data_IF_605680639524
#
_entry.id   IF_605680639524
#
_cell.length_a   1.000
_cell.length_b   1.000
_cell.length_c   1.000
_cell.angle_alpha   90.00
_cell.angle_beta   90.00
_cell.angle_gamma   90.00
#
_symmetry.space_group_name_H-M   'P 1'
#
loop_
_entity.id
_entity.type
_entity.pdbx_description
1 polymer ?
#
# COMPACT_ATOMS: atom_id res chain seq x y z
N UNK A 1 32.47 -4.44 -2.17
CA UNK A 1 33.01 -2.87 -2.10
C UNK A 1 33.77 -2.55 -2.57
N UNK A 2 34.84 -3.82 -2.62
CA UNK A 2 35.68 -4.00 -4.08
C UNK A 2 35.45 -3.74 -5.20
N UNK A 3 34.35 -4.67 -5.45
CA UNK A 3 33.67 -4.82 -6.76
C UNK A 3 33.39 -3.47 -7.43
N UNK A 4 33.08 -2.51 -6.34
CA UNK A 4 32.24 -2.00 -6.78
C UNK A 4 33.13 -0.11 -6.92
N UNK A 5 34.67 -0.72 -6.44
CA UNK A 5 35.71 0.24 -6.50
C UNK A 5 35.93 1.12 -5.90
N UNK A 6 35.04 0.94 -4.30
CA UNK A 6 35.50 1.78 -3.42
C UNK A 6 36.12 1.36 -2.30
N UNK A 7 36.89 0.24 -2.46
CA UNK A 7 38.10 -0.14 -1.43
C UNK A 7 38.88 -1.05 -2.73
N UNK A 8 40.66 -1.30 -2.48
CA UNK A 8 41.00 -2.07 -2.82
C UNK A 8 41.65 -3.36 -1.50
N UNK A 9 41.37 -4.38 -1.44
CA UNK A 9 42.47 -5.58 -0.63
C UNK A 9 43.26 -6.38 -1.45
N UNK A 10 44.46 -6.15 -0.33
CA UNK A 10 45.69 -6.47 -0.52
C UNK A 10 46.72 -6.41 0.90
N UNK A 11 46.67 -8.01 0.64
CA UNK A 11 47.35 -8.21 1.98
C UNK A 11 46.78 -8.58 3.42
N UNK A 12 45.42 -8.63 3.08
CA UNK A 12 44.37 -8.26 4.66
C UNK A 12 44.14 -7.19 4.73
N UNK A 13 44.95 -6.19 4.02
CA UNK A 13 44.54 -4.43 4.54
C UNK A 13 43.21 -4.11 3.50
N UNK A 14 42.71 -2.84 4.28
CA UNK A 14 41.95 -2.05 3.38
C UNK A 14 42.57 -0.91 2.67
N UNK A 15 42.74 -0.65 1.82
CA UNK A 15 43.12 0.41 1.03
C UNK A 15 42.00 0.74 0.30
N UNK A 16 41.96 2.64 0.64
CA UNK A 16 40.90 3.17 -0.22
C UNK A 16 41.06 3.33 -1.74
N UNK A 17 40.30 3.46 -2.62
CA UNK A 17 40.30 3.38 -4.20
C UNK A 17 39.94 4.48 -4.24
N UNK A 18 40.40 4.95 -5.99
CA UNK A 18 39.85 6.42 -6.02
C UNK A 18 38.61 7.27 -6.14
N UNK A 19 37.26 5.85 -6.13
CA UNK A 19 35.99 6.42 -5.32
C UNK A 19 36.05 6.56 -4.42
N UNK A 20 36.79 6.20 -3.43
CA UNK A 20 36.53 6.15 -1.85
C UNK A 20 36.20 7.47 -1.21
N UNK A 21 36.85 8.61 -1.90
CA UNK A 21 36.49 9.96 -1.65
C UNK A 21 35.18 10.34 -1.79
N UNK A 22 34.78 10.57 -3.01
CA UNK A 22 33.49 10.92 -3.64
C UNK A 22 32.34 9.83 -3.01
N UNK A 23 32.65 8.42 -2.35
CA UNK A 23 31.90 7.52 -1.58
C UNK A 23 31.75 7.95 0.00
N UNK A 24 32.66 8.50 0.68
CA UNK A 24 32.54 8.59 1.67
C UNK A 24 31.73 10.22 1.49
N UNK A 25 31.81 10.95 1.20
CA UNK A 25 31.35 12.30 1.30
C UNK A 25 30.16 12.65 1.04
N UNK A 26 29.40 11.36 -0.37
CA UNK A 26 27.96 11.43 -0.78
C UNK A 26 27.39 10.91 0.18
N UNK A 27 27.84 9.90 1.31
CA UNK A 27 27.24 8.64 2.13
C UNK A 27 27.69 8.78 3.88
N UNK A 28 28.38 10.62 3.80
CA UNK A 28 28.20 10.51 5.03
C UNK A 28 26.96 10.89 6.49
N UNK A 29 25.79 10.94 5.61
CA UNK A 29 24.63 11.18 6.52
C UNK A 29 23.61 9.44 6.30
N UNK A 30 23.45 9.44 7.29
CA UNK A 30 22.67 7.80 7.46
C UNK A 30 20.97 8.83 7.46
N UNK A 31 20.49 9.89 7.46
CA UNK A 31 19.37 10.37 6.93
C UNK A 31 19.06 10.24 5.59
N UNK A 32 18.30 9.58 4.85
CA UNK A 32 18.17 9.34 3.48
C UNK A 32 17.69 10.56 3.08
N UNK A 33 18.28 10.93 1.70
CA UNK A 33 17.49 12.06 0.83
C UNK A 33 15.78 11.55 0.35
N UNK A 34 14.60 11.83 0.82
CA UNK A 34 13.69 12.16 1.04
C UNK A 34 13.19 12.87 -0.10
N UNK A 35 12.56 12.07 -1.37
CA UNK A 35 11.96 12.89 -2.56
C UNK A 35 10.53 13.18 -1.79
N UNK A 36 9.70 14.34 -2.01
CA UNK A 36 8.51 14.84 -2.05
C UNK A 36 7.66 14.91 -3.13
N UNK A 37 6.40 14.57 -2.55
CA UNK A 37 5.06 14.66 -3.65
C UNK A 37 4.37 15.96 -2.90
N UNK A 38 4.26 16.99 -4.42
CA UNK A 38 3.09 17.37 -4.19
C UNK A 38 1.62 17.20 -3.97
N UNK A 39 0.39 17.59 -2.98
CA UNK A 39 -0.57 17.13 -2.84
C UNK A 39 -1.68 17.98 -3.74
N UNK A 40 -2.20 17.73 -4.93
CA UNK A 40 -2.80 19.29 -5.57
C UNK A 40 -4.23 18.53 -5.71
N UNK A 41 -5.46 19.20 -4.92
CA UNK A 41 -6.85 19.21 -5.06
C UNK A 41 -7.26 19.37 -7.19
N UNK A 42 -8.02 18.77 -7.51
CA UNK A 42 -7.97 18.71 -9.28
C UNK A 42 -8.99 19.54 -9.16
N UNK A 43 -10.04 19.49 -8.20
CA UNK A 43 -11.24 20.87 -8.35
C UNK A 43 -10.94 22.16 -8.33
N UNK A 44 -9.79 22.35 -7.58
CA UNK A 44 -9.77 23.68 -7.11
C UNK A 44 -8.11 24.28 -7.63
N UNK A 45 -6.99 23.50 -8.66
CA UNK A 45 -5.73 23.39 -8.47
C UNK A 45 -5.43 24.03 -7.55
N UNK A 46 -5.45 23.64 -5.61
CA UNK A 46 -4.81 24.37 -4.72
C UNK A 46 -4.13 23.66 -4.04
N UNK A 47 -2.84 23.27 -3.95
CA UNK A 47 -1.97 22.61 -2.87
C UNK A 47 -2.64 22.49 -1.30
N UNK A 48 -2.87 21.18 -1.28
CA UNK A 48 -3.32 20.83 0.11
C UNK A 48 -1.62 20.72 1.20
N UNK A 49 -0.66 20.34 0.52
CA UNK A 49 0.29 19.71 1.34
C UNK A 49 1.32 18.90 0.47
N UNK A 50 2.11 18.30 1.19
CA UNK A 50 3.39 17.15 0.76
C UNK A 50 3.21 15.82 1.83
N UNK A 51 3.64 15.22 0.64
CA UNK A 51 4.27 14.03 1.36
C UNK A 51 5.50 13.40 0.75
N UNK A 52 5.98 12.39 1.39
CA UNK A 52 7.40 11.83 1.03
C UNK A 52 6.94 11.03 0.03
N UNK A 53 8.06 10.35 -0.94
CA UNK A 53 8.31 9.57 -1.37
C UNK A 53 7.70 7.97 -0.82
N UNK A 54 8.25 7.53 0.11
CA UNK A 54 7.94 6.35 0.74
C UNK A 54 6.83 5.79 1.06
N UNK A 55 5.92 6.98 1.36
CA UNK A 55 4.86 7.03 1.70
C UNK A 55 3.37 6.92 0.49
N UNK A 56 4.07 7.93 -0.70
CA UNK A 56 3.24 8.24 -2.24
C UNK A 56 3.35 6.52 -2.60
N UNK A 57 4.74 5.93 -2.73
CA UNK A 57 4.71 4.56 -3.06
C UNK A 57 3.78 3.38 -2.44
N UNK A 58 4.14 3.71 -0.94
CA UNK A 58 3.50 2.71 0.06
C UNK A 58 1.48 2.95 -0.44
N UNK A 59 1.60 4.09 -0.26
CA UNK A 59 -0.39 4.20 -0.13
C UNK A 59 -0.93 4.90 -0.77
N UNK A 60 -0.29 5.31 -2.12
CA UNK A 60 -0.80 6.46 -2.71
C UNK A 60 -1.36 5.97 -4.01
N UNK A 61 -1.40 4.87 -4.19
CA UNK A 61 -1.86 4.02 -5.14
C UNK A 61 -3.17 4.73 -5.91
N UNK A 62 -3.41 5.12 -7.09
CA UNK A 62 -4.82 5.24 -7.89
C UNK A 62 -6.22 4.80 -7.11
N UNK A 63 -7.01 5.23 -6.88
CA UNK A 63 -8.01 5.09 -5.96
C UNK A 63 -8.09 4.73 -4.24
N UNK A 64 -6.84 4.65 -3.87
CA UNK A 64 -7.00 5.06 -2.78
C UNK A 64 -7.08 6.17 -1.78
N UNK A 65 -7.14 6.14 -0.76
CA UNK A 65 -8.22 7.20 0.51
C UNK A 65 -7.08 7.31 1.08
N UNK A 66 -6.61 8.90 1.24
CA UNK A 66 -5.61 9.21 2.08
C UNK A 66 -6.20 10.58 3.13
N UNK A 67 -5.68 10.59 4.25
CA UNK A 67 -6.00 12.05 5.05
C UNK A 67 -5.53 12.83 5.36
N UNK A 68 -5.28 14.33 4.70
CA UNK A 68 -4.97 15.42 5.04
C UNK A 68 -5.56 16.64 5.79
N UNK A 69 -4.70 17.65 6.68
CA UNK A 69 -5.37 18.17 7.11
C UNK A 69 -6.98 17.61 7.63
N UNK A 70 -6.74 16.66 8.19
CA UNK A 70 -8.04 16.24 8.71
C UNK A 70 -9.04 15.60 8.03
N UNK A 71 -8.88 16.13 6.69
CA UNK A 71 -10.08 15.90 5.86
C UNK A 71 -9.44 14.35 4.41
N UNK A 72 -10.61 13.49 4.44
CA UNK A 72 -10.67 12.51 3.94
C UNK A 72 -10.11 13.16 2.13
N UNK A 73 -8.86 12.35 1.31
CA UNK A 73 -8.82 12.45 -0.24
C UNK A 73 -8.50 11.50 -0.92
N UNK A 74 -9.52 11.27 -2.44
CA UNK A 74 -9.09 10.25 -2.71
C UNK A 74 -8.40 10.43 -3.93
N UNK A 75 -6.90 9.52 -3.77
CA UNK A 75 -6.06 9.66 -5.00
C UNK A 75 -6.61 9.29 -6.14
N UNK A 76 -6.62 10.01 -7.20
CA UNK A 76 -6.69 10.25 -8.72
C UNK A 76 -5.60 9.48 -9.60
N UNK A 77 -4.28 10.53 -9.40
CA UNK A 77 -3.56 10.15 -10.32
C UNK A 77 -1.94 10.54 -9.48
N UNK A 78 -1.58 9.95 -10.05
CA UNK A 78 0.39 10.64 -9.50
C UNK A 78 1.16 10.88 -11.02
N UNK A 79 1.11 11.89 -11.14
CA UNK A 79 2.00 12.49 -12.07
C UNK A 79 2.90 13.57 -11.58
N UNK A 80 4.65 13.54 -12.46
CA UNK A 80 5.13 14.87 -12.38
C UNK A 80 5.53 15.18 -11.13
N UNK A 81 5.83 14.20 -10.55
CA UNK A 81 5.86 14.66 -8.31
C UNK A 81 4.67 14.89 -7.67
N UNK A 82 3.39 14.79 -8.17
CA UNK A 82 1.80 15.11 -7.76
C UNK A 82 1.56 14.62 -7.62
N UNK A 83 0.65 14.27 -6.80
CA UNK A 83 -0.39 13.33 -6.08
C UNK A 83 -1.25 14.15 -6.41
N UNK A 84 -2.32 13.91 -7.21
CA UNK A 84 -3.93 14.71 -7.70
C UNK A 84 -4.93 13.95 -7.12
N UNK A 85 -5.61 14.72 -6.30
CA UNK A 85 -6.53 14.00 -4.89
C UNK A 85 -8.00 14.52 -5.17
N UNK A 86 -9.55 14.07 -5.54
CA UNK A 86 -10.24 14.45 -5.36
C UNK A 86 -11.08 14.57 -3.83
N UNK A 87 -12.37 14.86 -3.62
CA UNK A 87 -12.93 14.92 -1.80
C UNK A 87 -13.26 13.78 -2.07
N UNK A 88 -13.02 12.63 -1.41
CA UNK A 88 -14.05 11.48 -0.55
C UNK A 88 -15.49 11.89 -0.57
N UNK A 89 -15.88 10.86 -0.72
CA UNK A 89 -17.60 10.39 -0.91
C UNK A 89 -17.94 10.56 0.45
N UNK A 90 -17.28 9.24 1.19
CA UNK A 90 -17.60 9.13 2.44
C UNK A 90 -16.65 8.95 3.04
N UNK A 91 -16.71 9.30 5.00
CA UNK A 91 -15.40 9.13 5.68
C UNK A 91 -15.71 7.77 6.02
N UNK A 92 -16.04 7.05 5.95
CA UNK A 92 -16.56 5.70 6.68
C UNK A 92 -15.93 4.33 5.85
N UNK A 93 -15.04 4.61 4.40
CA UNK A 93 -14.32 3.90 4.07
C UNK A 93 -12.86 4.03 4.20
N UNK A 94 -12.28 5.01 4.25
CA UNK A 94 -11.03 5.15 4.23
C UNK A 94 -9.89 5.54 5.77
N UNK A 95 -10.03 4.70 6.30
CA UNK A 95 -9.40 4.11 7.16
C UNK A 95 -7.68 4.37 6.66
N UNK A 96 -6.72 5.00 6.46
CA UNK A 96 -5.55 5.21 5.69
C UNK A 96 -4.59 3.89 5.74
N UNK A 97 -4.38 3.62 4.54
CA UNK A 97 -3.21 2.69 4.78
C UNK A 97 -2.12 2.83 5.96
N UNK A 98 -1.74 3.57 6.36
CA UNK A 98 -0.24 4.07 6.77
C UNK A 98 -0.85 4.47 8.28
N UNK A 99 -1.73 3.68 9.16
CA UNK A 99 -1.69 3.70 10.90
C UNK A 99 -1.20 2.84 11.34
N UNK A 100 0.25 2.18 10.80
CA UNK A 100 1.38 1.59 11.07
C UNK A 100 2.32 2.56 11.22
N UNK A 101 2.52 3.81 10.30
CA UNK A 101 3.51 4.43 10.28
C UNK A 101 3.76 5.29 11.20
N UNK A 102 2.85 5.77 12.23
CA UNK A 102 2.82 6.17 13.98
C UNK A 102 3.98 6.23 14.41
N UNK A 103 4.66 6.95 15.37
CA UNK A 103 5.56 6.14 16.07
C UNK A 103 4.93 5.01 16.91
N UNK A 104 5.66 4.14 17.20
CA UNK A 104 5.45 2.75 18.01
C UNK A 104 5.06 3.40 18.86
N UNK A 105 3.97 2.92 19.74
CA UNK A 105 3.41 3.63 20.74
C UNK A 105 4.42 2.15 21.77
N UNK A 106 4.84 2.39 22.83
CA UNK A 106 5.63 1.79 23.74
C UNK A 106 4.34 0.47 24.37
N UNK A 107 5.48 -0.49 24.60
CA UNK A 107 4.11 -1.93 26.02
C UNK A 107 3.36 -1.36 26.70
N UNK A 108 4.82 -0.56 27.64
CA UNK A 108 4.57 0.05 28.91
C UNK A 108 3.02 1.10 28.47
N UNK A 109 3.26 2.29 27.90
CA UNK A 109 2.17 2.42 27.56
C UNK A 109 0.85 1.84 27.11
N UNK A 110 0.80 1.26 26.25
CA UNK A 110 -0.68 0.10 25.54
C UNK A 110 -1.06 -0.52 26.67
N UNK A 111 0.18 -1.37 27.61
CA UNK A 111 -0.24 -1.78 28.79
C UNK A 111 -1.39 -1.35 29.94
N UNK A 112 -0.82 0.09 29.87
CA UNK A 112 -0.87 0.86 31.16
C UNK A 112 -2.87 1.60 30.63
N UNK A 113 -2.53 1.67 29.59
CA UNK A 113 -3.69 2.12 28.26
C UNK A 113 -4.98 1.31 28.90
N UNK A 114 -4.37 -0.32 28.71
CA UNK A 114 -5.47 -1.74 28.31
C UNK A 114 -6.41 -1.35 29.68
N UNK A 115 -5.16 -1.75 31.15
CA UNK A 115 -5.87 -1.39 32.58
C UNK A 115 -6.58 -0.43 32.78
N UNK A 116 -6.23 1.42 32.35
CA UNK A 116 -7.47 1.86 32.34
C UNK A 116 -8.51 1.45 31.85
N UNK A 117 -8.54 1.04 30.36
CA UNK A 117 -9.76 0.44 29.72
C UNK A 117 -10.25 -0.63 30.45
N UNK A 118 -9.89 -1.41 30.78
CA UNK A 118 -10.33 -2.88 31.85
C UNK A 118 -11.18 -2.26 32.73
N UNK A 119 -10.13 -1.28 33.64
CA UNK A 119 -11.18 -0.63 35.00
C UNK A 119 -12.36 0.67 34.72
N UNK A 120 -12.32 0.55 33.31
CA UNK A 120 -13.42 2.02 32.71
C UNK A 120 -15.06 0.93 32.76
N UNK A 121 -14.56 -0.25 31.83
CA UNK A 121 -15.92 -0.59 30.94
C UNK A 121 -16.31 -1.41 31.37
N UNK A 122 -16.07 -2.17 32.84
CA UNK A 122 -16.98 -3.04 33.91
C UNK A 122 -17.66 -4.58 33.07
N UNK A 123 -17.36 -4.89 32.20
CA UNK A 123 -17.41 -5.90 31.18
C UNK A 123 -16.61 -7.03 31.74
N UNK A 124 -16.71 -7.84 33.04
CA UNK A 124 -15.94 -9.03 33.43
C UNK A 124 -15.98 -10.03 32.72
N UNK A 125 -16.84 -10.15 31.16
CA UNK A 125 -16.89 -11.28 30.46
C UNK A 125 -15.84 -11.37 29.34
N UNK A 126 -15.14 -10.14 29.21
CA UNK A 126 -14.93 -10.17 27.31
C UNK A 126 -14.02 -8.99 27.23
N UNK A 127 -13.36 -8.14 28.57
CA UNK A 127 -12.28 -6.92 28.01
C UNK A 127 -10.89 -7.20 27.64
N UNK A 128 -10.27 -6.72 27.13
CA UNK A 128 -9.31 -6.40 26.69
C UNK A 128 -7.95 -6.37 27.82
N UNK A 129 -6.84 -6.96 28.94
CA UNK A 129 -6.26 -6.72 29.52
C UNK A 129 -4.56 -6.97 29.16
N UNK A 130 -3.54 -6.60 30.16
CA UNK A 130 -2.50 -7.16 29.90
C UNK A 130 -1.69 -8.56 30.46
N UNK A 131 -3.15 -9.17 30.54
CA UNK A 131 -2.77 -10.81 31.24
C UNK A 131 -2.99 -11.83 30.68
N UNK A 132 -3.71 -11.72 29.62
CA UNK A 132 -4.25 -13.08 28.17
C UNK A 132 -4.39 -12.17 27.01
N UNK A 133 -3.78 -13.02 25.63
CA UNK A 133 -4.74 -12.23 24.53
C UNK A 133 -6.32 -12.85 24.68
N UNK A 134 -6.89 -12.04 23.88
CA UNK A 134 -8.42 -12.09 23.39
C UNK A 134 -8.97 -12.47 22.71
N UNK A 135 -9.80 -13.03 21.64
CA UNK A 135 -9.86 -13.12 20.17
C UNK A 135 -11.33 -13.66 20.34
N UNK A 136 -11.96 -12.73 19.67
CA UNK A 136 -13.30 -12.53 18.68
C UNK A 136 -13.29 -12.05 17.57
N UNK A 137 -14.71 -12.00 16.95
CA UNK A 137 -14.90 -12.22 15.93
C UNK A 137 -16.45 -11.36 15.20
N UNK A 138 -16.37 -10.66 14.27
CA UNK A 138 -17.45 -9.76 13.77
C UNK A 138 -17.28 -9.74 12.21
N UNK A 139 -18.43 -10.52 11.85
CA UNK A 139 -18.53 -10.59 10.54
C UNK A 139 -17.29 -11.88 10.02
N UNK A 140 -16.66 -11.08 9.15
CA UNK A 140 -15.21 -11.88 8.25
C UNK A 140 -14.61 -11.22 8.72
N UNK A 141 -14.52 -10.46 9.96
CA UNK A 141 -13.25 -9.81 10.81
C UNK A 141 -12.82 -10.52 12.34
N UNK A 142 -11.99 -11.24 11.96
CA UNK A 142 -10.74 -11.63 13.46
C UNK A 142 -10.58 -10.47 14.20
N UNK A 143 -10.36 -10.38 15.28
CA UNK A 143 -10.51 -9.28 16.01
C UNK A 143 -9.00 -9.88 17.51
N UNK A 144 -8.57 -9.86 16.95
CA UNK A 144 -7.04 -10.21 17.84
C UNK A 144 -6.97 -8.95 18.65
N UNK A 145 -7.06 -9.11 20.21
CA UNK A 145 -6.74 -7.82 21.50
C UNK A 145 -5.45 -8.43 21.93
N UNK A 146 -4.76 -7.21 22.03
CA UNK A 146 -3.38 -7.29 22.45
C UNK A 146 -2.99 -5.86 22.83
N UNK A 147 -2.77 -5.40 24.77
CA UNK A 147 -2.59 -4.21 24.74
C UNK A 147 -0.56 -4.02 25.20
N UNK A 148 -0.54 -4.90 23.97
CA UNK A 148 1.90 -4.96 24.41
C UNK A 148 2.10 -4.14 23.02
N UNK A 149 1.22 -2.73 22.65
CA UNK A 149 1.90 -1.66 21.70
C UNK A 149 1.97 -2.19 20.49
N UNK A 150 2.59 -1.31 19.48
CA UNK A 150 2.45 -1.53 17.87
C UNK A 150 3.47 -1.99 17.53
N UNK A 151 4.63 -2.32 18.06
CA UNK A 151 5.54 -3.07 17.64
C UNK A 151 5.39 -5.12 17.94
N UNK A 152 4.71 -5.39 18.56
CA UNK A 152 4.48 -6.67 18.90
C UNK A 152 2.66 -6.90 18.43
N UNK A 153 2.03 -5.70 17.89
CA UNK A 153 0.69 -5.99 17.09
C UNK A 153 0.93 -6.31 15.54
N UNK A 154 2.18 -5.49 15.26
CA UNK A 154 2.66 -5.36 14.04
C UNK A 154 3.07 -7.06 13.81
N UNK A 155 3.75 -7.23 14.74
CA UNK A 155 4.52 -8.94 14.49
C UNK A 155 3.58 -9.51 14.36
N UNK A 156 2.31 -9.61 15.24
CA UNK A 156 1.21 -10.31 14.94
C UNK A 156 0.63 -10.47 14.12
N UNK A 157 0.07 -9.20 13.67
CA UNK A 157 -0.23 -8.77 12.59
C UNK A 157 0.37 -9.57 10.99
N UNK A 158 1.37 -9.35 11.23
CA UNK A 158 2.53 -9.72 9.77
C UNK A 158 2.47 -11.08 10.18
N UNK A 159 2.37 -12.23 10.97
CA UNK A 159 2.79 -13.85 11.01
C UNK A 159 1.37 -14.37 10.96
N UNK A 160 -0.01 -13.74 11.17
CA UNK A 160 -1.20 -13.84 10.78
C UNK A 160 -1.63 -13.50 9.75
N UNK A 161 -1.31 -12.76 9.50
CA UNK A 161 -1.47 -12.68 7.78
C UNK A 161 -0.93 -13.07 6.78
N UNK A 162 0.19 -13.25 7.27
CA UNK A 162 1.05 -14.30 5.95
C UNK A 162 0.66 -15.82 6.35
N UNK A 163 0.89 -16.03 7.30
CA UNK A 163 0.03 -17.76 7.37
C UNK A 163 -1.40 -17.54 7.61
N UNK A 164 -2.37 -17.28 7.65
CA UNK A 164 -3.37 -17.34 7.32
C UNK A 164 -3.59 -17.08 5.81
N UNK A 165 -3.29 -15.88 5.26
CA UNK A 165 -3.19 -16.26 3.59
C UNK A 165 -2.44 -17.08 2.58
N UNK A 166 -1.71 -17.87 3.42
CA UNK A 166 -1.25 -18.79 2.81
C UNK A 166 -2.16 -20.64 2.83
N UNK A 167 -2.69 -20.35 3.84
CA UNK A 167 -3.33 -21.27 4.21
C UNK A 167 -4.84 -21.73 3.27
N UNK A 168 -5.37 -20.06 3.44
CA UNK A 168 -6.50 -19.95 2.29
C UNK A 168 -6.78 -19.52 1.11
N UNK A 169 -5.27 -19.66 0.54
CA UNK A 169 -4.78 -19.56 -0.70
C UNK A 169 -5.12 -18.02 -1.13
N UNK A 170 -5.27 -17.28 -0.83
CA UNK A 170 -5.82 -15.66 -0.72
C UNK A 170 -5.53 -14.78 -0.19
N UNK A 171 -5.04 -13.52 -0.80
CA UNK A 171 -4.89 -12.45 0.32
C UNK A 171 -5.75 -12.18 1.57
N UNK A 172 -5.32 -12.05 2.92
CA UNK A 172 -6.25 -11.36 3.62
C UNK A 172 -6.12 -9.87 4.06
N UNK A 173 -7.08 -9.02 4.21
CA UNK A 173 -6.75 -8.15 5.05
C UNK A 173 -6.18 -8.05 6.24
N UNK A 174 -5.48 -6.54 6.63
CA UNK A 174 -4.55 -6.87 8.11
C UNK A 174 -4.58 -5.25 8.91
N UNK A 175 -5.07 -5.17 9.51
CA UNK A 175 -5.06 -3.58 10.32
C UNK A 175 -4.09 -3.76 11.60
N UNK A 176 -3.70 -2.96 12.27
CA UNK A 176 -2.66 -2.78 13.18
C UNK A 176 -3.12 -1.74 14.30
N UNK A 177 -3.81 -1.68 15.21
CA UNK A 177 -3.30 -0.56 16.59
C UNK A 177 -2.13 -0.92 17.94
N UNK A 178 -2.04 -0.21 18.76
CA UNK A 178 -1.63 -0.43 19.43
C UNK A 178 -2.35 -1.35 20.39
N UNK A 179 -3.03 -1.46 20.39
CA UNK A 179 -4.27 -2.40 21.50
C UNK A 179 -5.04 -3.68 20.67
N UNK A 180 -4.65 -3.49 19.27
CA UNK A 180 -5.16 -5.21 18.93
C UNK A 180 -4.59 -5.06 17.40
N UNK A 181 -4.87 -6.64 16.66
CA UNK A 181 -4.83 -6.26 15.47
C UNK A 181 -5.92 -7.42 14.76
N UNK A 182 -6.34 -6.81 13.58
CA UNK A 182 -7.86 -6.68 13.01
C UNK A 182 -7.60 -7.76 11.68
N UNK A 183 -7.93 -9.11 11.41
CA UNK A 183 -7.73 -9.57 10.08
C UNK A 183 -8.97 -9.84 9.29
N UNK A 184 -9.04 -9.56 8.27
CA UNK A 184 -10.23 -9.29 7.40
C UNK A 184 -10.40 -10.69 6.55
N UNK A 185 -10.90 -11.56 6.37
CA UNK A 185 -11.04 -12.41 5.46
C UNK A 185 -11.51 -12.39 4.34
N UNK A 186 -11.29 -13.35 3.52
CA UNK A 186 -12.36 -12.99 2.21
C UNK A 186 -13.56 -13.84 2.69
N UNK A 187 -13.61 -15.19 3.35
CA UNK A 187 -14.63 -15.75 3.57
C UNK A 187 -14.78 -15.52 5.47
N UNK A 188 -15.72 -16.18 5.80
CA UNK A 188 -15.99 -16.43 7.25
C UNK A 188 -15.31 -17.87 7.73
N UNK A 189 -14.98 -17.58 8.37
CA UNK A 189 -14.30 -18.93 9.74
C UNK A 189 -15.08 -19.27 10.78
N UNK A 190 -14.58 -20.22 11.47
CA UNK A 190 -15.44 -20.12 12.72
C UNK A 190 -14.08 -20.14 13.73
N UNK A 191 -14.10 -19.65 14.72
CA UNK A 191 -13.69 -19.01 16.08
C UNK A 191 -12.63 -20.22 16.40
N UNK A 192 -13.15 -21.76 15.83
CA UNK A 192 -12.47 -23.12 16.93
C UNK A 192 -11.86 -23.24 15.22
N UNK A 193 -12.25 -23.04 14.63
CA UNK A 193 -10.59 -23.53 13.35
C UNK A 193 -9.67 -22.13 13.42
N UNK A 194 -9.98 -20.82 13.85
CA UNK A 194 -8.70 -19.95 14.04
C UNK A 194 -7.68 -20.67 15.45
N UNK A 195 -8.43 -20.97 16.28
CA UNK A 195 -8.06 -21.62 18.09
C UNK A 195 -7.01 -22.84 16.98
N UNK A 196 -7.27 -24.16 16.71
CA UNK A 196 -6.44 -24.99 15.59
C UNK A 196 -5.35 -24.61 14.55
N UNK A 197 -5.81 -22.95 14.51
CA UNK A 197 -4.53 -22.58 13.55
C UNK A 197 -3.72 -21.98 13.88
N UNK A 198 -4.04 -21.28 15.33
CA UNK A 198 -2.87 -20.54 16.44
C UNK A 198 -2.76 -22.02 16.97
N UNK A 199 -2.65 -22.76 17.41
CA UNK A 199 -2.17 -23.52 18.09
C UNK A 199 -1.18 -24.81 16.93
N UNK A 200 -0.93 -24.30 15.76
CA UNK A 200 0.31 -24.55 14.44
C UNK A 200 1.34 -23.53 14.85
N UNK A 201 1.09 -22.41 14.96
CA UNK A 201 1.97 -20.89 15.20
C UNK A 201 2.65 -21.38 16.72
N UNK A 202 4.34 -22.22 16.02
CA UNK A 202 5.36 -22.11 16.92
C UNK A 202 5.97 -21.20 17.59
N UNK A 203 6.56 -20.55 18.67
CA UNK A 203 7.64 -19.64 18.83
C UNK A 203 8.47 -19.34 18.16
N UNK A 204 9.11 -20.49 17.57
CA UNK A 204 10.59 -21.06 16.50
C UNK A 204 10.20 -20.81 15.69
N UNK A 205 8.92 -20.50 14.35
CA UNK A 205 8.59 -20.29 13.24
C UNK A 205 8.84 -18.79 13.12
N UNK A 206 8.63 -18.18 14.14
CA UNK A 206 7.95 -16.75 14.09
C UNK A 206 9.01 -15.72 12.97
N UNK A 207 10.44 -16.33 13.18
CA UNK A 207 11.52 -15.33 12.76
C UNK A 207 11.34 -15.34 11.15
N UNK A 208 11.19 -16.95 10.57
CA UNK A 208 11.39 -17.27 9.27
C UNK A 208 9.95 -16.94 8.57
N UNK A 209 8.78 -16.94 9.23
CA UNK A 209 7.73 -16.24 8.66
C UNK A 209 7.74 -14.62 8.58
N UNK A 210 8.22 -14.05 9.17
CA UNK A 210 8.22 -12.40 9.13
C UNK A 210 9.51 -12.40 8.43
N UNK A 211 10.80 -12.86 8.05
CA UNK A 211 11.38 -12.88 7.04
C UNK A 211 10.76 -13.58 5.64
N UNK A 212 9.87 -13.96 5.40
CA UNK A 212 9.46 -14.38 4.52
C UNK A 212 8.26 -13.09 4.16
N UNK A 213 7.63 -13.10 4.85
CA UNK A 213 6.33 -11.73 4.71
C UNK A 213 7.27 -10.51 4.38
N UNK A 214 7.94 -10.00 5.02
CA UNK A 214 8.77 -9.12 5.16
C UNK A 214 9.36 -8.66 3.07
N UNK A 215 9.75 -9.90 3.12
CA UNK A 215 10.81 -9.02 1.59
C UNK A 215 9.56 -8.92 0.47
N UNK A 216 8.44 -9.17 0.31
CA UNK A 216 7.41 -8.80 -0.43
C UNK A 216 7.02 -7.61 0.00
N UNK A 217 7.11 -6.83 1.03
CA UNK A 217 6.30 -5.86 1.53
C UNK A 217 6.96 -4.81 0.85
N UNK A 218 6.14 -3.23 0.38
CA UNK A 218 6.37 -2.62 -0.03
C UNK A 218 7.27 -1.83 0.85
N UNK A 219 7.02 -1.84 2.15
CA UNK A 219 8.05 -1.32 3.56
C UNK A 219 9.33 -1.61 2.98
N UNK A 220 9.53 -3.42 2.80
CA UNK A 220 10.89 -3.31 2.78
C UNK A 220 11.75 -3.08 1.56
N UNK A 221 11.04 -3.14 0.13
CA UNK A 221 10.91 -2.74 -0.38
C UNK A 221 11.78 -1.11 -0.41
N UNK A 222 11.01 0.02 0.14
CA UNK A 222 11.23 1.47 0.23
C UNK A 222 12.68 1.47 1.31
N UNK A 223 12.40 0.51 1.78
CA UNK A 223 13.90 0.68 3.06
C UNK A 223 14.85 0.04 2.73
N UNK A 224 14.97 -1.19 1.43
CA UNK A 224 15.74 -1.68 0.81
C UNK A 224 16.77 -0.96 -0.29
N UNK A 225 16.10 0.33 -0.95
CA UNK A 225 16.31 1.38 -1.61
C UNK A 225 17.18 2.25 -0.80
N UNK A 226 16.71 2.64 0.52
CA UNK A 226 17.48 3.70 1.80
C UNK A 226 19.02 2.73 2.03
N UNK A 227 18.98 1.78 2.58
CA UNK A 227 19.70 0.77 2.29
C UNK A 227 20.90 0.83 1.49
N UNK A 228 20.04 0.09 0.66
CA UNK A 228 20.97 0.46 -1.03
C UNK A 228 21.90 1.51 -1.06
N UNK A 229 21.42 3.03 -0.96
CA UNK A 229 21.79 3.94 -1.12
C UNK A 229 22.99 4.52 -0.22
N UNK A 230 23.17 4.28 1.11
CA UNK A 230 23.59 4.24 2.21
C UNK A 230 24.85 3.49 1.46
N UNK A 231 24.55 1.74 1.07
CA UNK A 231 26.11 1.23 0.94
C UNK A 231 26.66 1.36 -0.54
N UNK A 232 25.87 2.79 -0.80
CA UNK A 232 26.32 3.36 -2.60
C UNK A 232 25.87 2.17 -3.56
N UNK A 233 25.03 1.31 -3.54
CA UNK A 233 25.23 0.35 -4.64
C UNK A 233 23.77 1.28 -5.54
N UNK A 234 23.09 2.17 -4.73
CA UNK A 234 22.08 3.29 -5.60
C UNK A 234 22.75 4.17 -5.47
N UNK A 235 22.47 4.87 -6.47
CA UNK A 235 23.25 6.63 -6.66
C UNK A 235 22.29 7.20 -5.60
N UNK A 236 22.66 8.31 -4.78
CA UNK A 236 21.80 9.01 -3.84
C UNK A 236 20.89 9.55 -4.97
N UNK A 237 20.90 10.32 -6.08
CA UNK A 237 19.91 10.81 -6.52
C UNK A 237 18.84 10.20 -7.74
N UNK A 238 18.78 8.74 -7.66
CA UNK A 238 18.11 7.76 -7.99
C UNK A 238 16.89 8.28 -7.69
N UNK A 239 15.55 7.67 -8.99
CA UNK A 239 14.44 7.82 -7.96
C UNK A 239 13.90 5.92 -8.17
N UNK A 240 13.05 6.29 -6.99
CA UNK A 240 12.51 4.95 -6.47
C UNK A 240 11.66 4.24 -7.82
N UNK A 241 12.20 3.42 -8.50
CA UNK A 241 10.89 2.14 -9.62
C UNK A 241 10.51 1.32 -8.75
N UNK A 242 9.56 0.84 -8.33
CA UNK A 242 9.32 -0.62 -8.02
C UNK A 242 9.63 -1.51 -8.44
N UNK A 243 9.12 -1.71 -9.84
CA UNK A 243 9.31 -2.65 -10.79
C UNK A 243 11.16 -3.24 -10.63
N UNK A 244 11.69 -1.93 -10.89
CA UNK A 244 13.48 -2.08 -10.84
C UNK A 244 13.83 -2.63 -9.80
N UNK A 245 13.72 -2.00 -8.16
CA UNK A 245 13.90 -2.36 -6.95
C UNK A 245 13.86 -3.88 -6.69
N UNK A 246 12.97 -4.46 -7.21
CA UNK A 246 12.87 -5.87 -6.99
C UNK A 246 13.09 -6.49 -7.59
N UNK A 247 13.73 -6.41 -8.88
CA UNK A 247 14.89 -7.09 -9.13
C UNK A 247 16.90 -7.06 -8.65
N UNK A 248 16.70 -6.14 -8.30
CA UNK A 248 17.68 -5.93 -7.37
C UNK A 248 17.99 -6.40 -5.92
N UNK A 249 16.61 -6.43 -5.78
CA UNK A 249 16.65 -7.08 -4.34
C UNK A 249 16.43 -8.24 -4.24
N UNK A 250 16.21 -9.18 -5.75
CA UNK A 250 16.97 -10.73 -5.92
C UNK A 250 18.35 -11.00 -6.06
N UNK A 251 18.75 -10.01 -6.53
CA UNK A 251 20.38 -10.21 -6.77
C UNK A 251 21.29 -9.73 -5.71
N UNK A 252 20.46 -8.84 -4.94
CA UNK A 252 21.09 -8.99 -3.52
C UNK A 252 20.71 -9.52 -2.06
N UNK A 253 20.25 -10.61 -2.74
CA UNK A 253 19.36 -11.89 -1.13
C UNK A 253 20.80 -12.30 -1.13
N UNK A 254 20.90 -12.37 0.56
CA UNK A 254 22.05 -12.68 1.23
C UNK A 254 23.02 -12.21 1.30
N UNK A 255 22.93 -11.05 0.74
CA UNK A 255 24.37 -10.14 1.34
C UNK A 255 24.18 -9.07 2.18
N UNK A 256 24.87 -8.02 2.88
CA UNK A 256 24.69 -7.22 3.81
C UNK A 256 23.53 -6.42 3.86
N UNK A 257 23.52 -5.83 2.91
CA UNK A 257 22.56 -4.94 2.12
C UNK A 257 21.31 -5.56 2.74
N UNK A 258 20.85 -6.71 2.50
CA UNK A 258 19.92 -7.35 2.31
C UNK A 258 19.12 -7.92 4.09
N UNK A 259 20.53 -7.87 4.40
CA UNK A 259 20.58 -8.37 6.37
C UNK A 259 20.33 -7.06 7.18
N UNK A 260 20.95 -6.19 6.79
CA UNK A 260 21.01 -4.69 7.43
C UNK A 260 19.30 -4.15 7.04
N UNK A 261 18.69 -4.47 6.05
CA UNK A 261 17.18 -4.01 5.57
C UNK A 261 15.99 -4.83 6.44
N UNK A 262 16.51 -6.19 6.31
CA UNK A 262 15.43 -7.30 7.03
C UNK A 262 15.76 -6.67 9.24
N UNK A 263 17.05 -6.24 9.31
CA UNK A 263 17.30 -5.78 10.81
C UNK A 263 17.11 -4.61 10.93
N UNK A 264 16.73 -3.54 9.80
CA UNK A 264 16.52 -2.57 10.11
C UNK A 264 14.89 -2.31 10.59
N UNK A 265 14.18 -2.84 9.27
CA UNK A 265 12.69 -2.96 9.63
C UNK A 265 12.53 -3.83 10.44
N UNK A 266 12.96 -4.91 11.16
CA UNK A 266 12.52 -5.49 12.23
C UNK A 266 12.13 -4.87 13.23
N UNK A 267 13.52 -4.29 13.39
CA UNK A 267 14.06 -3.46 14.93
C UNK A 267 13.26 -2.14 14.97
N UNK A 268 12.59 -1.34 13.68
CA UNK A 268 11.97 -0.19 14.05
C UNK A 268 10.51 -0.69 14.14
N UNK A 269 9.92 -1.71 13.05
CA UNK A 269 8.84 -1.58 13.28
C UNK A 269 8.22 -2.94 13.71
N UNK A 270 8.89 -4.14 14.60
CA UNK A 270 8.40 -5.68 15.04
C UNK A 270 9.47 -5.57 16.60
N UNK A 271 8.99 -6.47 17.34
CA UNK A 271 9.25 -6.56 18.48
C UNK A 271 9.01 -8.44 18.15
N UNK A 272 9.66 -9.09 17.61
CA UNK A 272 9.86 -10.53 17.82
C UNK A 272 10.11 -11.36 18.76
N UNK A 273 11.13 -11.13 19.64
CA UNK A 273 11.62 -11.80 20.81
C UNK A 273 10.18 -11.51 22.10
N UNK A 274 10.02 -10.13 22.29
CA UNK A 274 8.70 -10.28 22.89
C UNK A 274 7.60 -10.94 22.54
N UNK A 275 6.72 -10.88 21.27
CA UNK A 275 5.90 -11.91 20.86
C UNK A 275 6.14 -13.47 21.31
N UNK A 276 7.42 -13.84 20.69
CA UNK A 276 8.00 -15.45 21.12
C UNK A 276 7.83 -15.05 23.20
N UNK A 277 7.71 -14.86 23.30
CA UNK A 277 7.99 -14.40 25.10
C UNK A 277 6.41 -14.89 25.24
N UNK A 278 5.51 -13.60 24.79
CA UNK A 278 4.21 -13.42 25.06
C UNK A 278 3.58 -14.89 24.78
N UNK A 279 3.40 -15.41 23.13
CA UNK A 279 2.99 -16.68 23.00
C UNK A 279 3.52 -18.09 23.75
N UNK A 280 4.73 -18.12 24.70
CA UNK A 280 4.81 -19.21 25.13
C UNK A 280 4.16 -19.03 26.80
N UNK A 281 4.00 -17.54 27.33
CA UNK A 281 3.28 -17.38 28.51
C UNK A 281 1.90 -17.02 28.94
N UNK A 282 1.57 -16.74 27.83
CA UNK A 282 0.08 -15.68 28.13
C UNK A 282 -1.15 -17.16 27.76
N UNK A 283 -2.40 -17.23 28.42
CA UNK A 283 -3.38 -17.85 27.77
C UNK A 283 -3.80 -16.96 26.79
N UNK A 284 -4.60 -17.85 25.23
CA UNK A 284 -5.25 -16.75 24.55
C UNK A 284 -6.86 -17.72 24.50
N UNK A 285 -7.57 -16.50 24.98
CA UNK A 285 -9.13 -16.70 25.30
C UNK A 285 -10.17 -16.37 24.23
N UNK A 286 -11.33 -16.70 23.65
CA UNK A 286 -11.93 -16.78 22.45
C UNK A 286 -13.32 -16.38 22.94
N UNK A 287 -13.75 -15.11 22.36
CA UNK A 287 -15.30 -14.87 22.96
C UNK A 287 -16.14 -16.51 22.47
N UNK A 288 -16.74 -16.50 23.15
CA UNK A 288 -18.19 -17.64 23.37
C UNK A 288 -19.53 -16.97 22.80
N UNK A 289 -19.18 -15.78 22.76
CA UNK A 289 -20.61 -15.41 21.93
C UNK A 289 -20.76 -14.24 20.72
N UNK A 290 -21.88 -14.51 19.54
CA UNK A 290 -20.86 -13.78 18.36
C UNK A 290 -21.45 -12.06 18.56
N UNK A 291 -21.70 -11.31 20.14
CA UNK A 291 -21.59 -10.30 19.93
C UNK A 291 -19.91 -9.68 20.53
N UNK A 292 -20.17 -8.78 19.57
CA UNK A 292 -18.67 -8.11 19.87
C UNK A 292 -18.76 -7.57 20.54
N UNK A 293 -17.50 -6.87 21.36
CA UNK A 293 -16.91 -6.04 22.37
C UNK A 293 -17.11 -4.48 21.95
N UNK A 294 -17.82 -3.63 22.88
CA UNK A 294 -17.50 -2.06 22.45
C UNK A 294 -16.10 -1.66 21.89
N UNK A 295 -15.13 -2.26 22.52
CA UNK A 295 -13.93 -2.19 22.04
C UNK A 295 -13.37 -2.69 20.57
N UNK A 296 -13.92 -4.21 20.17
CA UNK A 296 -13.72 -4.70 19.20
C UNK A 296 -14.70 -3.86 17.63
N UNK A 297 -16.07 -3.27 18.45
CA UNK A 297 -16.90 -3.07 17.68
C UNK A 297 -16.24 -1.00 16.94
N UNK A 298 -15.66 -0.41 18.28
CA UNK A 298 -14.72 0.76 18.33
C UNK A 298 -13.88 0.12 16.88
N UNK A 299 -13.07 -1.01 17.39
CA UNK A 299 -12.16 -1.39 16.49
C UNK A 299 -12.04 -1.11 15.12
N UNK A 300 -13.34 -2.36 14.54
CA UNK A 300 -14.04 -2.24 13.47
C UNK A 300 -14.26 -0.98 12.63
N UNK A 301 -15.00 -0.50 13.26
CA UNK A 301 -15.34 1.13 13.12
C UNK A 301 -14.17 2.30 12.32
N UNK A 302 -13.09 2.21 13.47
CA UNK A 302 -11.80 2.41 13.39
C UNK A 302 -11.30 2.43 12.45
N UNK A 303 -11.03 0.89 12.05
CA UNK A 303 -10.30 0.73 10.80
C UNK A 303 -11.21 0.63 9.85
N UNK A 304 -12.83 1.26 9.05
CA UNK A 304 -12.96 1.72 8.22
C UNK A 304 -13.41 0.52 8.05
N UNK A 305 -14.29 -0.84 9.09
CA UNK A 305 -15.53 -1.41 8.65
C UNK A 305 -16.45 -1.01 8.84
N UNK A 306 -17.04 -0.10 9.73
CA UNK A 306 -18.57 0.10 9.40
C UNK A 306 -19.11 0.61 8.36
N UNK A 307 -18.41 0.62 7.42
CA UNK A 307 -18.86 1.32 5.60
C UNK A 307 -18.60 0.53 5.04
N UNK A 308 -18.55 -1.04 5.08
CA UNK A 308 -18.36 -2.34 4.14
C UNK A 308 -19.52 -2.80 3.42
N UNK A 309 -20.64 -1.73 3.01
CA UNK A 309 -21.21 -2.17 1.92
C UNK A 309 -20.13 -2.26 0.48
N UNK A 310 -19.65 -2.97 0.52
CA UNK A 310 -19.18 -3.42 -0.67
C UNK A 310 -20.10 -4.03 -1.56
N UNK A 311 -20.98 -3.13 -2.38
CA UNK A 311 -21.82 -3.05 -2.97
C UNK A 311 -21.20 -3.24 -4.43
N UNK A 312 -21.77 -4.55 -5.61
CA UNK A 312 -20.92 -4.29 -6.92
C UNK A 312 -21.04 -2.80 -7.51
N UNK A 313 -21.68 -1.97 -6.98
CA UNK A 313 -22.51 -0.65 -7.68
C UNK A 313 -20.88 0.03 -7.57
N UNK A 314 -19.85 -0.14 -6.67
CA UNK A 314 -18.51 0.71 -6.77
C UNK A 314 -17.78 0.60 -8.16
N UNK A 315 -18.36 -0.72 -8.91
CA UNK A 315 -17.68 -0.61 -10.29
C UNK A 315 -18.31 0.19 -11.29
N UNK A 316 -19.94 0.15 -11.16
CA UNK A 316 -20.90 1.28 -11.91
C UNK A 316 -20.01 2.37 -11.58
N UNK A 317 -19.92 3.16 -10.36
CA UNK A 317 -19.76 4.45 -10.19
C UNK A 317 -17.70 4.47 -10.89
N UNK A 318 -17.16 3.76 -10.58
CA UNK A 318 -15.76 3.95 -11.77
C UNK A 318 -16.14 3.99 -12.85
N UNK A 319 -16.99 3.04 -13.33
CA UNK A 319 -17.14 2.76 -15.11
C UNK A 319 -17.75 3.84 -15.19
N UNK A 320 -18.80 4.62 -14.72
CA UNK A 320 -19.59 5.51 -14.80
C UNK A 320 -18.95 6.91 -15.11
N UNK A 321 -17.39 7.09 -14.07
CA UNK A 321 -16.62 8.35 -13.96
C UNK A 321 -15.24 8.12 -15.38
N UNK A 322 -15.33 6.69 -15.50
CA UNK A 322 -14.00 6.24 -16.07
C UNK A 322 -14.75 6.80 -17.73
N UNK A 323 -16.22 6.21 -18.15
CA UNK A 323 -17.06 6.13 -19.42
C UNK A 323 -17.14 7.81 -19.38
N UNK A 324 -18.10 8.41 -18.35
CA UNK A 324 -17.89 10.22 -18.61
C UNK A 324 -16.29 10.83 -18.92
N UNK A 325 -15.42 10.70 -18.67
CA UNK A 325 -14.38 11.25 -18.75
C UNK A 325 -13.60 10.27 -20.05
N UNK A 326 -13.76 9.29 -20.86
CA UNK A 326 -13.19 9.06 -22.08
C UNK A 326 -14.38 9.58 -23.30
N UNK A 327 -16.05 9.64 -22.72
CA UNK A 327 -16.89 10.20 -23.77
C UNK A 327 -16.61 12.14 -23.78
N UNK A 328 -15.78 12.43 -22.85
CA UNK A 328 -15.42 14.27 -23.13
C UNK A 328 -14.06 14.58 -23.38
N UNK A 329 -13.36 13.01 -23.81
CA UNK A 329 -12.30 13.78 -24.68
C UNK A 329 -12.28 13.96 -25.95
N UNK A 330 -11.47 14.77 -26.09
CA UNK A 330 -11.81 15.46 -27.50
C UNK A 330 -10.83 14.89 -28.47
N UNK A 331 -11.41 14.67 -29.71
CA UNK A 331 -10.35 13.51 -30.84
C UNK A 331 -10.87 14.78 -32.30
N UNK A 332 -9.21 14.69 -33.21
CA UNK A 332 -9.85 15.17 -34.51
C UNK A 332 -10.11 14.21 -35.33
N UNK A 333 -11.07 14.48 -36.06
CA UNK A 333 -11.62 13.23 -36.95
C UNK A 333 -11.51 13.46 -38.89
N UNK A 334 -10.95 12.64 -39.42
CA UNK A 334 -11.12 13.11 -40.74
C UNK A 334 -11.23 11.50 -41.83
N UNK A 335 -11.86 11.96 -42.72
CA UNK A 335 -12.17 11.22 -44.06
C UNK A 335 -10.55 10.56 -44.28
N UNK A 336 -10.84 9.14 -44.37
CA UNK A 336 -9.63 8.53 -44.66
C UNK A 336 -9.61 8.19 -46.58
N UNK A 337 -11.33 8.46 -46.87
CA UNK A 337 -11.54 7.83 -48.09
C UNK A 337 -11.03 9.63 -49.08
N UNK A 338 -11.66 10.85 -49.16
CA UNK A 338 -11.41 11.75 -49.46
C UNK A 338 -10.70 12.89 -48.85
N UNK A 339 -9.75 12.98 -48.11
CA UNK A 339 -9.28 13.13 -46.79
C UNK A 339 -9.51 14.69 -46.50
N UNK A 340 -10.68 14.88 -46.44
CA UNK A 340 -11.67 15.91 -45.62
C UNK A 340 -11.40 15.94 -44.10
N UNK A 341 -11.14 16.91 -43.64
CA UNK A 341 -10.80 17.54 -41.75
C UNK A 341 -12.36 17.59 -41.40
N UNK A 342 -12.94 16.72 -40.90
CA UNK A 342 -14.04 16.94 -40.25
C UNK A 342 -14.35 17.64 -38.96
N UNK A 343 -13.27 17.97 -38.56
CA UNK A 343 -12.72 18.89 -36.98
C UNK A 343 -12.52 18.17 -36.09
N UNK A 344 -13.12 18.29 -34.93
CA UNK A 344 -12.32 18.55 -33.46
C UNK A 344 -13.64 18.16 -32.53
N UNK A 345 -14.17 17.28 -32.23
CA UNK A 345 -15.47 16.78 -31.14
C UNK A 345 -14.91 15.84 -30.08
N UNK A 346 -15.63 16.31 -29.41
CA UNK A 346 -15.68 15.02 -28.13
C UNK A 346 -16.59 13.45 -28.65
N UNK A 347 -15.74 12.62 -27.74
CA UNK A 347 -16.11 10.94 -28.10
C UNK A 347 -18.18 11.12 -27.96
N UNK A 348 -18.85 11.82 -27.53
CA UNK A 348 -20.40 12.01 -27.08
C UNK A 348 -20.47 12.58 -28.07
N UNK A 349 -20.23 13.67 -28.61
CA UNK A 349 -20.73 14.49 -29.62
C UNK A 349 -20.43 14.40 -31.44
N UNK A 350 -19.83 13.45 -31.67
CA UNK A 350 -19.95 13.77 -33.11
C UNK A 350 -21.03 13.47 -33.78
N UNK A 351 -20.72 14.51 -34.98
CA UNK A 351 -22.04 14.84 -35.78
C UNK A 351 -22.11 14.04 -36.62
N UNK A 352 -21.64 13.10 -37.56
CA UNK A 352 -21.17 12.66 -38.33
C UNK A 352 -21.08 11.03 -38.26
N UNK A 353 -22.18 10.32 -38.86
CA UNK A 353 -21.93 8.90 -39.14
C UNK A 353 -21.17 8.24 -40.25
N UNK A 354 -21.19 9.34 -41.53
CA UNK A 354 -20.60 9.58 -42.75
C UNK A 354 -19.86 10.40 -43.50
N UNK A 355 -18.86 10.71 -44.11
CA UNK A 355 -18.52 11.59 -44.45
C UNK A 355 -18.86 12.64 -45.27
N UNK A 356 -19.72 13.98 -44.47
CA UNK A 356 -20.77 14.96 -45.67
C UNK A 356 -20.38 15.74 -47.33
N UNK A 357 -19.63 15.09 -47.14
CA UNK A 357 -18.49 15.68 -48.55
C UNK A 357 -18.78 14.45 -49.83
N UNK A 358 -18.14 13.11 -49.39
CA UNK A 358 -18.46 12.00 -50.48
C UNK A 358 -19.18 10.82 -49.63
N UNK A 359 -19.63 10.22 -49.26
CA UNK A 359 -20.59 9.59 -48.14
C UNK A 359 -19.96 8.36 -47.40
N UNK A 360 -18.57 8.54 -47.36
CA UNK A 360 -17.79 7.28 -46.88
C UNK A 360 -18.36 6.98 -45.45
N UNK A 361 -18.33 6.08 -45.12
CA UNK A 361 -17.98 5.50 -43.93
C UNK A 361 -16.94 5.50 -42.90
N UNK A 362 -16.07 5.63 -44.07
CA UNK A 362 -14.46 5.77 -43.48
C UNK A 362 -14.04 7.04 -42.87
N UNK A 363 -13.71 6.85 -41.63
CA UNK A 363 -13.49 7.96 -40.40
C UNK A 363 -12.65 7.59 -39.40
N UNK A 364 -11.48 8.33 -39.52
CA UNK A 364 -10.59 8.18 -38.53
C UNK A 364 -10.25 9.68 -37.85
N UNK A 365 -9.82 9.00 -36.59
CA UNK A 365 -9.37 9.90 -35.30
C UNK A 365 -8.18 9.63 -34.86
N UNK A 366 -7.90 11.06 -34.14
CA UNK A 366 -6.29 11.20 -33.63
C UNK A 366 -6.63 12.36 -32.53
N UNK A 367 -5.68 12.11 -31.39
CA UNK A 367 -5.35 12.72 -30.59
C UNK A 367 -4.89 14.51 -30.89
N UNK A 368 -5.62 15.48 -30.44
CA UNK A 368 -5.79 16.72 -31.04
C UNK A 368 -4.06 17.48 -31.16
N UNK A 369 -2.85 16.19 -30.14
CA UNK A 369 -1.42 16.81 -29.45
C UNK A 369 -0.68 15.74 -30.47
N UNK A 370 -1.08 15.15 -31.46
CA UNK A 370 -0.30 14.14 -32.32
C UNK A 370 -0.39 14.85 -34.08
N UNK A 371 0.46 14.44 -34.55
CA UNK A 371 0.42 14.32 -36.43
C UNK A 371 0.75 12.98 -36.48
N UNK A 372 -0.16 11.88 -36.59
CA UNK A 372 -0.33 10.57 -36.81
C UNK A 372 0.06 10.36 -38.14
N UNK A 373 1.13 8.76 -38.19
CA UNK A 373 0.90 8.33 -39.62
C UNK A 373 -0.28 8.28 -40.11
N UNK A 374 -0.10 7.74 -41.95
CA UNK A 374 -0.89 7.65 -42.61
C UNK A 374 -1.51 5.88 -42.06
N UNK A 375 -0.64 4.97 -41.35
CA UNK A 375 -1.45 3.74 -41.11
C UNK A 375 -2.47 3.73 -39.86
N UNK A 376 -1.64 4.66 -38.66
CA UNK A 376 -2.94 5.00 -37.56
C UNK A 376 -4.42 5.83 -38.00
N UNK A 377 -4.43 6.44 -39.08
CA UNK A 377 -5.67 6.68 -39.26
C UNK A 377 -6.56 5.95 -40.17
N UNK A 378 -5.57 4.49 -41.06
CA UNK A 378 -6.41 3.39 -41.49
C UNK A 378 -6.90 2.91 -40.28
N UNK A 379 -6.35 2.45 -39.13
CA UNK A 379 -6.79 1.75 -38.03
C UNK A 379 -7.87 2.07 -37.58
N UNK A 380 -7.78 3.33 -37.08
CA UNK A 380 -8.68 4.22 -36.49
C UNK A 380 -10.11 4.41 -37.21
N UNK A 381 -10.19 4.13 -38.25
CA UNK A 381 -10.80 4.58 -39.93
C UNK A 381 -11.66 2.94 -39.42
N UNK A 382 -11.04 1.72 -39.09
CA UNK A 382 -11.54 0.11 -39.02
C UNK A 382 -12.43 0.37 -37.93
N UNK A 383 -11.91 0.98 -37.30
CA UNK A 383 -12.43 0.95 -35.37
C UNK A 383 -13.73 1.50 -35.52
N UNK A 384 -13.53 2.81 -36.60
CA UNK A 384 -14.94 3.57 -36.41
C UNK A 384 -15.78 3.00 -36.80
N UNK A 385 -15.64 2.36 -38.19
CA UNK A 385 -16.62 1.20 -39.19
C UNK A 385 -17.04 0.32 -38.06
N UNK A 386 -16.45 -0.15 -37.60
CA UNK A 386 -16.92 -1.02 -36.35
C UNK A 386 -17.55 -1.06 -35.72
N UNK A 387 -17.02 -0.07 -34.59
CA UNK A 387 -17.97 0.74 -33.29
C UNK A 387 -18.87 1.73 -33.49
N UNK A 388 -18.70 2.67 -34.22
CA UNK A 388 -19.35 4.08 -34.38
C UNK A 388 -18.22 4.82 -33.58
#
# INVERSE_FOLDING_TARGET
LEELRYVHLKDGKILPANKSFYYYFENVSTIPDIKNYKIVNVETNSKIGTLNESFVVQYCNPGATIIMRGEPWDVLEIKDDTVNVGRARSFSGAVPSWTGELIPVSMEIAVRVGELRHAYYNDESRMIDSTHFFVEQFENNLIFHSCYGSKVNNTIGSVLSSMLSSELGTNVGMRTDPYRVIITLPRMITLEYFRKFMENIKPEMINDIIRLSAKNSTMFHVRFFNVGQRFGIIKKKAEYIGRQISKIIKIYAGTPIFTETLSELIREKMDVDLLKKLLANLEIKYSKTNKVTSAGFAGVNYAGFSGVFRNEESYDEIYNIVKERLNNKQFSFKCTNCGTNLGTFRVQTIPYEKCPKCGAKTIGFAPINQKPAKEWWDETSNLFLAYG
#
